data_IF_922396266294
#
_entry.id   IF_922396266294
#
_cell.length_a   1.000
_cell.length_b   1.000
_cell.length_c   1.000
_cell.angle_alpha   90.00
_cell.angle_beta   90.00
_cell.angle_gamma   90.00
#
_symmetry.space_group_name_H-M   'P 1'
#
loop_
_entity.id
_entity.type
_entity.pdbx_description
1 polymer ?
#
# COMPACT_ATOMS: atom_id res chain seq x y z
N UNK A 1 20.83 -4.74 -7.72
CA UNK A 1 19.89 -4.90 -8.25
C UNK A 1 18.64 -6.03 -7.27
N UNK A 2 17.12 -5.24 -7.79
CA UNK A 2 16.51 -5.95 -7.25
C UNK A 2 15.83 -6.84 -8.73
N UNK A 3 15.16 -7.80 -8.20
CA UNK A 3 14.74 -8.80 -9.47
C UNK A 3 13.11 -8.60 -9.46
N UNK A 4 12.64 -8.34 -8.75
CA UNK A 4 11.09 -8.02 -8.66
C UNK A 4 11.21 -6.29 -7.52
N UNK A 5 10.24 -5.70 -8.22
CA UNK A 5 9.67 -4.48 -8.11
C UNK A 5 8.08 -4.34 -8.14
N UNK A 6 7.50 -4.28 -7.11
CA UNK A 6 5.78 -3.97 -7.39
C UNK A 6 5.78 -2.38 -7.20
N UNK A 7 5.08 -2.15 -7.69
CA UNK A 7 4.52 -0.32 -8.36
C UNK A 7 3.24 -0.11 -7.89
N UNK A 8 3.00 0.70 -6.62
CA UNK A 8 1.35 0.64 -6.28
C UNK A 8 0.95 1.17 -5.52
N UNK A 9 0.32 2.08 -4.94
CA UNK A 9 -0.38 3.08 -3.64
C UNK A 9 -0.97 2.20 -2.75
N UNK A 10 0.24 2.34 -1.83
CA UNK A 10 -0.56 1.52 -0.16
C UNK A 10 -2.01 2.87 -0.15
N UNK A 11 -2.99 2.04 0.46
CA UNK A 11 -3.96 2.52 0.54
C UNK A 11 -4.45 3.09 2.19
N UNK A 12 -5.38 3.59 2.85
CA UNK A 12 -5.77 3.66 4.05
C UNK A 12 -7.18 3.18 4.02
N UNK A 13 -7.48 2.53 4.06
CA UNK A 13 -9.07 1.88 4.49
C UNK A 13 -9.61 1.80 5.75
N UNK A 14 -10.30 2.67 5.60
CA UNK A 14 -11.78 2.59 6.27
C UNK A 14 -12.73 1.58 6.83
N UNK A 15 -13.08 0.82 7.77
CA UNK A 15 -13.42 -0.14 7.64
C UNK A 15 -14.99 -0.30 8.78
N UNK A 16 -16.07 -0.25 8.26
CA UNK A 16 -17.27 0.00 8.75
C UNK A 16 -17.93 -1.00 8.81
N UNK A 17 -18.39 -1.46 9.94
CA UNK A 17 -19.12 -2.37 10.33
C UNK A 17 -20.45 -2.08 11.40
N UNK A 18 -21.61 -2.87 12.01
CA UNK A 18 -22.50 -2.60 12.74
C UNK A 18 -21.67 -2.13 14.47
N UNK A 19 -20.84 -2.99 14.73
CA UNK A 19 -20.13 -2.74 15.91
C UNK A 19 -19.00 -1.67 15.89
N UNK A 20 -18.31 -1.75 14.76
CA UNK A 20 -16.88 -0.64 14.93
C UNK A 20 -16.34 -0.01 13.62
N UNK A 21 -15.47 1.34 14.11
CA UNK A 21 -14.59 1.78 12.99
C UNK A 21 -13.56 1.37 13.17
N UNK A 22 -12.49 1.09 12.08
CA UNK A 22 -11.36 0.72 12.43
C UNK A 22 -10.43 1.35 10.58
N UNK A 23 -9.71 1.45 11.18
CA UNK A 23 -8.66 2.59 9.90
C UNK A 23 -7.04 1.45 9.83
N UNK A 24 -6.96 1.46 8.97
CA UNK A 24 -5.99 0.63 8.47
C UNK A 24 -5.34 0.36 7.31
N UNK A 25 -4.29 0.12 7.03
CA UNK A 25 -3.47 0.35 5.48
C UNK A 25 -3.83 -1.04 5.14
N UNK A 26 -3.64 -0.62 3.73
CA UNK A 26 -4.56 -1.62 2.55
C UNK A 26 -3.88 -1.34 1.31
N UNK A 27 -4.52 -1.93 0.37
CA UNK A 27 -3.85 -1.84 -1.21
C UNK A 27 -3.06 -3.19 -2.07
N UNK A 28 -2.96 -3.55 -2.73
CA UNK A 28 -1.97 -4.85 -3.26
C UNK A 28 -0.87 -5.11 -2.95
N UNK A 29 -0.69 -3.67 -3.55
CA UNK A 29 1.12 -3.55 -3.16
C UNK A 29 1.49 -3.68 -1.38
N UNK A 30 0.40 -3.52 -0.47
CA UNK A 30 0.59 -3.45 1.02
C UNK A 30 0.79 -4.95 1.60
N UNK A 31 -0.32 -5.56 0.89
CA UNK A 31 -0.50 -7.08 1.18
C UNK A 31 0.68 -8.07 0.53
N UNK A 32 0.61 -7.57 -0.71
CA UNK A 32 2.05 -8.12 -1.93
C UNK A 32 2.97 -8.45 -0.57
N UNK A 33 3.39 -7.33 -0.38
CA UNK A 33 4.70 -6.96 0.65
C UNK A 33 5.17 -7.76 1.66
N UNK A 34 3.91 -7.63 2.45
CA UNK A 34 3.86 -8.59 3.64
C UNK A 34 3.70 -10.13 3.60
N UNK A 35 3.37 -10.41 2.65
CA UNK A 35 3.50 -11.47 1.84
C UNK A 35 5.16 -11.88 1.53
N UNK A 36 5.57 -11.36 1.22
CA UNK A 36 7.31 -11.28 0.08
C UNK A 36 7.87 -11.36 1.68
N UNK A 37 7.24 -10.47 2.34
CA UNK A 37 8.48 -10.25 4.00
C UNK A 37 8.21 -11.79 4.90
N UNK A 38 7.89 -12.92 4.82
CA UNK A 38 8.11 -13.84 5.04
C UNK A 38 8.97 -15.43 4.18
N UNK A 39 9.13 -14.85 3.29
CA UNK A 39 9.70 -15.52 2.80
C UNK A 39 11.66 -15.41 2.96
N UNK A 40 12.07 -16.36 2.93
CA UNK A 40 13.59 -15.83 3.63
C UNK A 40 14.62 -14.70 3.03
N UNK A 41 14.45 -14.55 1.47
CA UNK A 41 15.45 -13.71 1.18
C UNK A 41 14.50 -12.44 0.49
N UNK A 42 14.81 -11.07 0.97
CA UNK A 42 13.66 -10.10 0.64
C UNK A 42 14.84 -9.07 -0.05
N UNK A 43 15.56 -9.51 -0.34
CA UNK A 43 16.97 -8.39 -0.64
C UNK A 43 16.36 -8.14 -1.98
N UNK A 44 15.68 -9.08 -2.77
CA UNK A 44 15.69 -8.60 -4.55
C UNK A 44 14.37 -8.25 -4.80
N UNK A 45 13.75 -7.98 -3.71
CA UNK A 45 12.22 -7.00 -3.44
C UNK A 45 12.30 -5.73 -3.24
N UNK A 46 12.09 -5.02 -4.10
CA UNK A 46 11.14 -3.26 -3.81
C UNK A 46 10.00 -2.91 -3.79
N UNK A 47 9.05 -2.03 -3.20
CA UNK A 47 7.95 -1.76 -3.42
C UNK A 47 8.49 0.05 -3.70
N UNK A 48 7.76 0.11 -5.22
CA UNK A 48 7.48 1.88 -4.95
C UNK A 48 5.99 2.13 -4.85
N UNK A 49 5.63 3.11 -3.54
CA UNK A 49 4.54 3.49 -3.49
C UNK A 49 4.39 4.97 -3.28
N UNK A 50 3.28 5.07 -3.43
CA UNK A 50 2.80 6.65 -3.19
C UNK A 50 1.65 6.89 -2.14
N UNK A 51 1.84 7.90 -1.37
CA UNK A 51 0.57 8.00 0.17
C UNK A 51 1.32 9.73 0.69
N UNK A 52 0.59 10.28 1.08
CA UNK A 52 0.47 11.49 2.41
C UNK A 52 1.73 10.83 2.92
N UNK A 53 2.23 11.87 3.58
CA UNK A 53 3.05 11.88 4.86
C UNK A 53 2.69 11.33 6.02
N UNK A 54 0.69 12.06 6.38
CA UNK A 54 0.50 11.45 7.12
C UNK A 54 0.00 9.43 7.33
N UNK A 55 0.39 8.92 6.55
CA UNK A 55 0.79 7.39 6.26
C UNK A 55 1.78 6.86 6.33
N UNK A 56 2.91 7.88 6.40
CA UNK A 56 4.05 7.11 6.52
C UNK A 56 4.48 6.07 7.51
N UNK A 57 3.70 5.59 8.59
CA UNK A 57 4.11 4.85 9.14
C UNK A 57 3.45 3.40 8.88
N UNK A 58 3.01 3.06 7.39
CA UNK A 58 2.56 1.86 7.14
C UNK A 58 4.24 1.60 6.16
N UNK A 59 4.69 2.57 5.58
CA UNK A 59 6.11 2.28 4.76
C UNK A 59 7.08 1.64 5.73
N UNK A 60 7.12 2.95 6.96
CA UNK A 60 7.77 2.16 8.35
C UNK A 60 7.51 0.66 8.43
N UNK A 61 6.46 0.37 8.83
CA UNK A 61 6.00 -1.04 9.27
C UNK A 61 6.84 -2.18 8.39
N UNK A 62 6.68 -2.04 7.07
CA UNK A 62 7.20 -2.80 5.88
C UNK A 62 9.14 -2.52 6.48
N UNK A 63 9.48 -1.50 6.23
CA UNK A 63 10.79 -1.17 5.91
C UNK A 63 11.49 -2.17 7.37
N UNK A 64 10.75 -2.45 8.01
CA UNK A 64 11.48 -2.94 9.46
C UNK A 64 11.36 -4.10 9.18
N UNK A 65 10.83 -4.97 7.96
CA UNK A 65 10.61 -6.42 8.46
C UNK A 65 11.93 -6.50 6.80
N UNK A 66 12.89 -5.77 6.58
CA UNK A 66 13.96 -5.47 5.62
C UNK A 66 13.89 -5.56 4.08
N UNK A 67 12.50 -4.77 4.00
CA UNK A 67 12.12 -4.19 2.46
C UNK A 67 12.51 -2.88 1.90
N UNK A 68 13.23 -3.08 0.67
CA UNK A 68 13.17 -1.49 0.49
C UNK A 68 12.22 -0.92 0.03
N UNK A 69 12.04 0.23 0.23
CA UNK A 69 10.68 0.60 -0.34
C UNK A 69 11.10 2.40 -0.54
N UNK A 70 10.56 2.50 -1.85
CA UNK A 70 11.01 3.83 -2.15
C UNK A 70 9.55 4.73 -2.10
N UNK A 71 9.32 5.85 -1.57
CA UNK A 71 7.94 6.54 -1.93
C UNK A 71 8.19 7.72 -2.06
N UNK A 72 7.27 7.96 -3.15
CA UNK A 72 6.81 9.15 -3.75
C UNK A 72 6.02 9.83 -3.06
N UNK A 73 6.55 11.45 -2.67
CA UNK A 73 5.23 12.38 -1.74
C UNK A 73 4.07 12.31 -2.83
N UNK A 74 2.72 12.30 -2.17
CA UNK A 74 1.59 12.35 -2.80
C UNK A 74 1.10 13.69 -2.28
N UNK A 75 0.21 14.02 -2.45
CA UNK A 75 -0.85 14.72 -1.66
C UNK A 75 -1.60 14.40 -0.82
N UNK A 76 -2.17 13.47 -1.34
CA UNK A 76 -3.45 12.61 -0.36
C UNK A 76 -2.62 11.00 -1.17
N UNK A 77 -3.01 10.39 0.44
CA UNK A 77 -3.06 8.72 0.03
C UNK A 77 -4.62 8.37 -0.43
N UNK A 78 -4.66 7.02 -1.44
CA UNK A 78 -5.69 6.61 -1.64
C UNK A 78 -6.67 5.56 -0.37
N UNK A 79 -7.89 6.51 0.04
CA UNK A 79 -8.21 6.55 0.79
C UNK A 79 -9.91 5.58 0.93
N UNK A 80 -10.10 4.18 0.75
CA UNK A 80 -11.15 3.77 0.66
C UNK A 80 -12.45 3.68 2.20
N UNK A 81 -13.52 3.74 2.15
CA UNK A 81 -14.36 3.23 3.05
C UNK A 81 -14.87 1.87 2.55
N UNK A 82 -14.98 1.00 3.71
CA UNK A 82 -15.28 -0.53 2.92
C UNK A 82 -16.64 -0.52 4.36
N UNK A 83 -17.92 -0.75 3.58
CA UNK A 83 -18.90 -0.47 4.77
C UNK A 83 -19.35 -2.21 4.70
N UNK A 84 -19.73 -2.58 5.98
CA UNK A 84 -20.37 -4.59 5.72
C UNK A 84 -21.15 -4.14 6.66
N UNK A 85 -22.11 -4.93 6.13
CA UNK A 85 -23.33 -4.81 6.83
C UNK A 85 -23.59 -5.76 8.18
N UNK A 86 -24.26 -6.74 8.49
CA UNK A 86 -24.76 -7.87 9.60
C UNK A 86 -24.40 -9.07 8.97
N UNK A 87 -24.67 -9.09 7.63
CA UNK A 87 -23.87 -9.86 6.50
C UNK A 87 -22.61 -9.67 5.92
N UNK A 88 -21.75 -10.28 5.98
CA UNK A 88 -20.12 -9.15 6.02
C UNK A 88 -20.11 -9.82 4.22
N UNK A 89 -21.21 -10.59 3.57
CA UNK A 89 -21.11 -10.91 2.07
C UNK A 89 -21.84 -9.60 1.37
N UNK A 90 -22.37 -8.56 2.32
CA UNK A 90 -22.90 -7.71 1.64
C UNK A 90 -21.89 -6.18 2.11
N UNK A 91 -21.24 -5.78 1.10
CA UNK A 91 -20.04 -4.68 1.40
C UNK A 91 -20.27 -3.34 0.11
N UNK A 92 -20.44 -2.69 0.69
CA UNK A 92 -20.15 -1.80 0.06
C UNK A 92 -19.00 -0.34 0.48
N UNK A 93 -18.51 0.25 -0.80
CA UNK A 93 -17.31 0.36 -1.01
C UNK A 93 -17.45 1.73 -1.85
N UNK A 94 -16.36 2.62 -1.26
CA UNK A 94 -16.47 4.08 -1.65
C UNK A 94 -14.85 4.81 -1.54
N UNK A 95 -14.43 5.43 -2.88
CA UNK A 95 -13.04 6.18 -2.88
C UNK A 95 -13.41 7.02 -2.38
N UNK A 96 -12.92 7.56 -0.95
CA UNK A 96 -12.67 9.05 -0.42
C UNK A 96 -12.02 10.33 -0.85
N UNK A 97 -10.54 9.20 -1.27
CA UNK A 97 -9.47 9.82 -1.84
C UNK A 97 -8.73 9.27 -2.77
N UNK A 98 -8.07 9.99 -4.17
CA UNK A 98 -6.92 9.41 -4.88
C UNK A 98 -5.65 9.85 -4.29
N UNK A 99 -4.66 9.30 -4.16
CA UNK A 99 -3.35 9.93 -4.50
C UNK A 99 -3.11 10.39 -5.81
N UNK A 100 -1.80 11.20 -5.98
CA UNK A 100 -1.15 11.39 -6.90
C UNK A 100 -0.73 10.52 -7.79
N UNK A 101 -1.10 10.45 -9.34
CA UNK A 101 -0.66 9.24 -10.26
C UNK A 101 0.85 8.99 -10.59
N UNK A 102 1.31 8.13 -10.67
CA UNK A 102 2.95 7.71 -10.67
C UNK A 102 3.43 8.18 -12.40
N UNK A 103 4.18 8.50 -12.52
CA UNK A 103 4.45 9.57 -13.60
C UNK A 103 5.88 8.54 -14.17
N UNK A 104 5.95 8.71 -15.66
CA UNK A 104 7.70 8.41 -15.74
C UNK A 104 8.88 8.56 -15.33
N UNK A 105 9.25 9.71 -15.06
CA UNK A 105 9.88 10.03 -14.40
C UNK A 105 10.43 9.09 -13.15
N UNK A 106 9.43 9.16 -12.66
CA UNK A 106 9.68 8.84 -11.50
C UNK A 106 9.71 7.52 -11.31
N UNK A 107 9.76 7.09 -12.16
CA UNK A 107 10.03 5.37 -12.56
C UNK A 107 11.32 4.92 -13.40
N UNK A 108 11.92 6.43 -13.96
CA UNK A 108 12.94 5.62 -14.22
C UNK A 108 14.04 4.98 -14.41
N UNK A 109 14.39 5.33 -12.87
CA UNK A 109 15.68 5.02 -12.17
C UNK A 109 15.38 3.76 -11.35
N UNK A 110 14.57 2.80 -11.84
CA UNK A 110 14.05 1.87 -11.01
C UNK A 110 14.60 0.57 -11.87
N UNK A 111 15.64 -0.25 -11.37
CA UNK A 111 16.43 -1.43 -11.44
C UNK A 111 15.67 -2.22 -11.19
N UNK A 112 14.96 -3.26 -12.13
CA UNK A 112 14.07 -4.99 -11.75
C UNK A 112 14.16 -5.70 -13.00
N UNK A 113 13.78 -6.58 -12.65
CA UNK A 113 13.55 -7.77 -13.94
C UNK A 113 12.27 -8.46 -14.20
N UNK A 114 11.29 -7.89 -12.98
CA UNK A 114 10.02 -8.25 -12.94
C UNK A 114 9.83 -6.93 -12.61
#
# INVERSE_FOLDING_TARGET
MNDICCIGHITLDKIVTPRKTTYMPGGTSYYFSHGISHLKDTKHYQLVTALAPSEFKAVEDIRAKGIKVTVIPSHRTVYFENTYGENQDNRSQRVLAKADPFTVEQLENINAHI
#
